data_IF_156817322785
#
_entry.id   IF_156817322785
#
_cell.length_a   1.000
_cell.length_b   1.000
_cell.length_c   1.000
_cell.angle_alpha   90.00
_cell.angle_beta   90.00
_cell.angle_gamma   90.00
#
_symmetry.space_group_name_H-M   'P 1'
#
loop_
_entity.id
_entity.type
_entity.pdbx_description
1 polymer ?
#
# COMPACT_ATOMS: atom_id res chain seq x y z
N UNK A 1 -26.11 -64.45 -17.63
CA UNK A 1 -24.88 -64.04 -18.01
C UNK A 1 -24.84 -62.37 -18.33
N UNK A 2 -24.96 -61.61 -17.13
CA UNK A 2 -24.83 -60.07 -17.80
C UNK A 2 -23.08 -59.56 -18.48
N UNK A 3 -23.74 -59.26 -19.52
CA UNK A 3 -22.60 -58.71 -20.48
C UNK A 3 -22.70 -56.88 -20.17
N UNK A 4 -22.10 -56.83 -19.55
CA UNK A 4 -21.57 -55.11 -19.06
C UNK A 4 -21.02 -54.51 -20.71
N UNK A 5 -21.43 -53.61 -21.09
CA UNK A 5 -20.30 -53.31 -22.12
C UNK A 5 -20.28 -52.04 -22.16
N UNK A 6 -18.94 -51.35 -21.73
CA UNK A 6 -18.34 -50.06 -21.47
C UNK A 6 -19.02 -49.00 -22.30
N UNK A 7 -19.11 -47.75 -21.73
CA UNK A 7 -19.42 -46.77 -22.41
C UNK A 7 -18.40 -46.12 -23.30
N UNK A 8 -18.85 -45.48 -24.28
CA UNK A 8 -17.87 -45.11 -25.59
C UNK A 8 -16.89 -43.96 -25.00
N UNK A 9 -15.47 -44.02 -25.34
CA UNK A 9 -14.72 -42.51 -25.40
C UNK A 9 -15.03 -41.13 -25.44
N UNK A 10 -15.07 -40.30 -24.41
CA UNK A 10 -15.74 -38.69 -24.51
C UNK A 10 -14.63 -38.69 -25.82
N UNK A 11 -15.00 -37.78 -26.06
CA UNK A 11 -14.36 -36.83 -27.22
C UNK A 11 -13.22 -36.23 -26.92
N UNK A 12 -11.99 -36.13 -27.87
CA UNK A 12 -11.12 -35.13 -27.36
C UNK A 12 -11.63 -34.17 -27.18
N UNK A 13 -10.77 -33.30 -26.29
CA UNK A 13 -11.38 -31.62 -25.87
C UNK A 13 -10.71 -31.36 -27.15
N UNK A 14 -11.66 -30.55 -27.70
CA UNK A 14 -11.24 -29.50 -29.67
C UNK A 14 -10.07 -28.74 -29.30
N UNK A 15 -9.83 -29.27 -30.22
CA UNK A 15 -8.53 -28.53 -30.29
C UNK A 15 -8.76 -26.70 -30.53
N UNK A 16 -8.17 -25.84 -29.83
CA UNK A 16 -8.82 -24.57 -29.47
C UNK A 16 -8.68 -24.11 -31.26
N UNK A 17 -9.73 -23.98 -31.73
CA UNK A 17 -9.32 -23.46 -33.32
C UNK A 17 -8.94 -21.78 -33.34
N UNK A 18 -7.72 -21.43 -32.94
CA UNK A 18 -7.23 -20.41 -32.60
C UNK A 18 -7.37 -19.18 -34.64
N UNK A 19 -7.66 -18.42 -33.70
CA UNK A 19 -8.80 -17.44 -34.56
C UNK A 19 -8.25 -17.09 -35.97
N UNK A 20 -9.38 -17.03 -37.28
CA UNK A 20 -9.08 -16.68 -38.29
C UNK A 20 -9.44 -15.28 -38.76
N UNK A 21 -9.08 -14.19 -37.70
CA UNK A 21 -9.31 -12.61 -37.77
C UNK A 21 -8.05 -12.21 -38.71
N UNK A 22 -8.26 -11.50 -39.10
CA UNK A 22 -7.26 -10.77 -40.60
C UNK A 22 -6.35 -9.89 -39.33
N UNK A 23 -5.31 -10.11 -38.92
CA UNK A 23 -4.05 -9.30 -38.14
C UNK A 23 -4.48 -7.83 -38.37
N UNK A 24 -4.48 -6.78 -37.10
CA UNK A 24 -4.75 -5.32 -37.69
C UNK A 24 -3.42 -4.47 -37.54
N UNK A 25 -2.28 -5.23 -36.93
CA UNK A 25 -0.97 -4.94 -37.08
C UNK A 25 -0.09 -5.38 -37.67
N UNK A 26 1.34 -4.77 -38.23
CA UNK A 26 2.27 -5.62 -38.46
C UNK A 26 2.92 -6.18 -37.38
N UNK A 27 2.66 -6.27 -36.33
CA UNK A 27 3.55 -7.06 -34.65
C UNK A 27 2.14 -8.48 -34.78
N UNK A 28 0.77 -8.05 -35.19
CA UNK A 28 0.24 -9.14 -34.96
C UNK A 28 -0.12 -10.21 -36.23
N UNK A 29 0.51 -9.56 -37.64
CA UNK A 29 0.80 -10.65 -38.47
C UNK A 29 1.94 -11.55 -38.24
N UNK A 30 3.38 -10.39 -37.81
CA UNK A 30 4.55 -11.39 -38.13
C UNK A 30 4.38 -12.61 -37.22
N UNK A 31 4.20 -11.76 -35.83
CA UNK A 31 4.54 -13.01 -34.60
C UNK A 31 3.56 -14.19 -34.62
N UNK A 32 2.85 -14.04 -35.79
CA UNK A 32 1.81 -15.70 -36.02
C UNK A 32 2.08 -16.13 -37.22
N UNK A 33 2.63 -15.23 -38.07
CA UNK A 33 3.61 -16.06 -39.69
C UNK A 33 5.00 -16.61 -39.48
N UNK A 34 5.80 -15.81 -38.78
CA UNK A 34 7.24 -16.25 -38.54
C UNK A 34 7.82 -16.42 -37.41
N UNK A 35 6.89 -16.57 -36.17
CA UNK A 35 7.35 -16.59 -34.75
C UNK A 35 7.88 -16.24 -33.97
N UNK A 36 8.75 -14.90 -34.80
CA UNK A 36 9.66 -14.14 -33.68
C UNK A 36 8.48 -13.14 -32.77
N UNK A 37 9.36 -12.96 -31.47
CA UNK A 37 9.09 -12.59 -30.40
C UNK A 37 8.50 -10.67 -30.77
N UNK A 38 7.35 -10.01 -29.99
CA UNK A 38 6.70 -8.64 -30.29
C UNK A 38 8.46 -8.08 -30.56
N UNK A 39 9.62 -8.02 -29.57
CA UNK A 39 10.88 -6.88 -29.43
C UNK A 39 11.05 -7.26 -30.70
N UNK A 40 11.44 -8.20 -31.30
CA UNK A 40 12.25 -8.17 -32.22
C UNK A 40 11.88 -7.72 -33.69
N UNK A 41 9.82 -7.95 -33.74
CA UNK A 41 9.40 -7.41 -35.12
C UNK A 41 9.46 -5.72 -34.91
N UNK A 42 9.02 -5.20 -33.57
CA UNK A 42 9.39 -4.23 -33.10
C UNK A 42 10.51 -3.50 -33.55
N UNK A 43 11.75 -4.25 -33.32
CA UNK A 43 13.36 -3.60 -34.15
C UNK A 43 13.11 -3.26 -35.66
N UNK A 44 12.83 -4.30 -36.48
CA UNK A 44 12.82 -4.89 -37.76
C UNK A 44 12.19 -3.82 -38.66
N UNK A 45 10.65 -3.58 -37.56
CA UNK A 45 9.98 -2.52 -38.52
C UNK A 45 10.40 -1.23 -38.24
N UNK A 46 11.08 -0.79 -36.94
CA UNK A 46 11.97 0.50 -36.85
C UNK A 46 13.08 0.77 -37.61
N UNK A 47 13.86 -0.47 -38.28
CA UNK A 47 14.94 -0.40 -38.60
C UNK A 47 14.58 -0.41 -40.51
N UNK A 48 13.33 -1.09 -40.94
CA UNK A 48 12.89 -0.86 -41.84
C UNK A 48 12.27 0.67 -41.73
N UNK A 49 11.97 1.83 -41.17
CA UNK A 49 11.60 2.70 -41.21
C UNK A 49 10.18 3.11 -40.70
N UNK A 50 9.44 2.30 -40.30
CA UNK A 50 8.03 2.37 -39.77
C UNK A 50 8.46 2.97 -38.54
N UNK A 51 7.60 4.00 -38.39
CA UNK A 51 8.06 5.44 -37.21
C UNK A 51 6.93 4.41 -35.95
N UNK A 52 6.01 3.78 -36.07
CA UNK A 52 5.02 3.31 -35.07
C UNK A 52 5.75 2.03 -34.40
N UNK A 53 6.76 1.36 -35.58
CA UNK A 53 7.17 -0.06 -35.53
C UNK A 53 6.52 -1.27 -35.72
N UNK A 54 6.12 -2.19 -34.92
CA UNK A 54 5.56 -3.17 -34.81
C UNK A 54 3.47 -3.01 -34.82
N UNK A 55 3.63 -1.77 -34.17
CA UNK A 55 2.45 -0.75 -33.64
C UNK A 55 1.48 -0.46 -35.48
N UNK A 56 2.05 -0.36 -36.30
CA UNK A 56 1.71 0.15 -37.57
C UNK A 56 0.30 -0.64 -38.12
N UNK A 57 -0.50 0.01 -38.40
CA UNK A 57 -1.63 -0.33 -39.30
C UNK A 57 -1.22 -1.33 -40.27
N UNK A 58 -1.93 -2.39 -40.81
CA UNK A 58 -2.19 -3.00 -41.92
C UNK A 58 -3.49 -2.55 -42.55
N UNK A 59 -3.15 -2.57 -44.26
CA UNK A 59 -2.15 -3.02 -45.24
C UNK A 59 -1.17 -2.01 -44.99
N UNK A 60 0.08 -2.56 -45.43
CA UNK A 60 1.35 -1.13 -45.51
C UNK A 60 1.09 -0.77 -47.08
N UNK A 61 0.68 0.48 -47.28
CA UNK A 61 0.57 1.03 -48.85
C UNK A 61 1.93 0.78 -49.34
N UNK A 62 3.17 1.55 -49.37
CA UNK A 62 3.92 0.86 -50.25
C UNK A 62 4.69 -0.24 -50.44
N UNK A 63 4.58 -1.09 -51.74
CA UNK A 63 5.80 -1.67 -51.60
C UNK A 63 7.41 -1.56 -51.55
N UNK A 64 7.87 -0.62 -51.14
CA UNK A 64 9.19 -0.37 -51.02
C UNK A 64 9.37 -0.54 -49.37
N UNK A 65 8.06 -0.12 -48.63
CA UNK A 65 7.88 -0.83 -46.86
C UNK A 65 8.06 -2.27 -46.98
N UNK A 66 7.20 -3.01 -47.48
CA UNK A 66 7.31 -3.86 -47.33
C UNK A 66 8.77 -5.12 -47.54
N UNK A 67 9.46 -4.51 -48.79
CA UNK A 67 11.09 -4.80 -49.15
C UNK A 67 11.50 -4.26 -48.12
N UNK A 68 11.85 -3.82 -47.55
CA UNK A 68 12.73 -3.08 -46.78
C UNK A 68 12.20 -3.79 -45.26
N UNK A 69 11.31 -3.92 -44.85
CA UNK A 69 10.82 -5.02 -43.28
C UNK A 69 11.24 -6.33 -43.82
N UNK A 70 11.01 -6.90 -45.33
CA UNK A 70 11.78 -8.38 -45.54
C UNK A 70 12.57 -7.88 -45.46
N UNK A 71 13.70 -7.39 -46.02
CA UNK A 71 15.16 -7.55 -45.85
C UNK A 71 15.94 -7.39 -44.42
N UNK A 72 14.63 -6.05 -43.42
CA UNK A 72 15.71 -6.23 -42.05
C UNK A 72 14.96 -7.63 -41.98
N UNK A 73 13.84 -8.45 -41.70
CA UNK A 73 13.87 -9.63 -41.22
C UNK A 73 15.06 -10.95 -41.47
N UNK A 74 15.20 -10.65 -42.83
CA UNK A 74 16.10 -11.48 -43.40
C UNK A 74 17.39 -11.30 -42.68
N UNK A 75 17.96 -10.12 -42.35
CA UNK A 75 19.10 -9.54 -41.53
C UNK A 75 18.97 -10.07 -40.23
N UNK A 76 17.94 -10.57 -40.42
CA UNK A 76 17.97 -10.38 -38.08
C UNK A 76 17.94 -12.11 -38.29
N UNK A 77 17.53 -13.00 -39.33
CA UNK A 77 17.17 -14.66 -39.54
C UNK A 77 19.16 -15.04 -39.92
N UNK A 78 19.84 -13.99 -40.85
CA UNK A 78 21.08 -14.15 -40.79
C UNK A 78 21.87 -14.19 -39.63
N UNK A 79 21.41 -12.94 -38.83
CA UNK A 79 22.31 -12.89 -37.45
C UNK A 79 22.22 -14.37 -36.43
N UNK A 80 20.78 -14.57 -36.15
CA UNK A 80 20.83 -15.86 -35.44
C UNK A 80 21.19 -17.16 -36.23
N UNK A 81 21.62 -17.69 -37.53
CA UNK A 81 21.95 -18.27 -38.17
C UNK A 81 23.60 -17.91 -37.77
N UNK A 82 23.92 -16.73 -37.95
CA UNK A 82 25.20 -16.97 -37.16
C UNK A 82 25.82 -16.73 -36.12
N UNK A 83 24.85 -16.76 -34.96
CA UNK A 83 25.16 -17.27 -33.51
C UNK A 83 24.96 -18.70 -33.53
N UNK A 84 23.88 -19.37 -34.27
CA UNK A 84 23.73 -20.35 -33.63
C UNK A 84 25.18 -21.65 -34.57
N UNK A 85 25.58 -20.88 -35.51
CA UNK A 85 26.69 -21.80 -36.19
C UNK A 85 28.08 -21.03 -35.53
N UNK A 86 27.77 -20.06 -34.32
CA UNK A 86 29.36 -19.19 -33.47
C UNK A 86 30.14 -18.67 -34.51
N UNK A 87 29.33 -18.03 -35.78
CA UNK A 87 29.84 -17.32 -36.55
C UNK A 87 29.63 -15.54 -36.24
N UNK A 88 28.97 -15.73 -35.13
CA UNK A 88 28.63 -14.33 -34.67
C UNK A 88 28.73 -14.35 -32.97
N UNK A 89 29.12 -13.55 -32.51
CA UNK A 89 29.15 -13.52 -30.88
C UNK A 89 27.69 -12.45 -30.45
N UNK A 90 26.77 -13.10 -29.73
CA UNK A 90 25.97 -11.67 -28.77
C UNK A 90 26.54 -10.83 -28.14
N UNK A 91 25.82 -9.25 -28.34
CA UNK A 91 26.61 -8.42 -27.52
C UNK A 91 25.40 -8.46 -26.21
N UNK A 92 25.95 -8.48 -25.04
CA UNK A 92 25.59 -8.46 -23.71
C UNK A 92 24.82 -6.53 -23.60
N UNK A 93 23.65 -6.68 -23.18
CA UNK A 93 22.84 -5.55 -23.40
C UNK A 93 22.19 -5.31 -22.21
N UNK A 94 22.08 -4.42 -21.04
CA UNK A 94 20.69 -4.48 -19.93
C UNK A 94 20.13 -2.75 -20.24
N UNK A 95 19.17 -3.32 -20.18
CA UNK A 95 17.89 -2.07 -20.10
C UNK A 95 17.85 -1.59 -18.72
N UNK A 96 17.99 -0.34 -18.33
CA UNK A 96 18.04 0.36 -16.90
C UNK A 96 16.16 0.94 -17.04
N UNK A 97 15.61 1.39 -16.24
CA UNK A 97 14.34 2.27 -16.05
C UNK A 97 14.40 2.82 -15.22
N UNK A 98 14.27 4.15 -15.26
CA UNK A 98 14.10 4.97 -14.06
C UNK A 98 12.84 4.61 -13.32
N UNK A 99 13.17 4.13 -11.97
CA UNK A 99 11.67 4.24 -11.08
C UNK A 99 11.25 5.48 -10.48
N UNK A 100 10.29 5.61 -11.23
CA UNK A 100 9.26 6.78 -10.95
C UNK A 100 9.06 6.84 -9.13
N UNK A 101 9.84 7.85 -8.51
CA UNK A 101 10.09 7.69 -6.88
C UNK A 101 8.17 8.00 -6.82
N UNK A 102 7.44 7.15 -6.48
CA UNK A 102 5.89 7.05 -5.58
C UNK A 102 6.21 7.69 -4.53
N UNK A 103 5.69 9.35 -4.84
CA UNK A 103 5.74 9.99 -3.52
C UNK A 103 4.81 8.72 -2.14
N UNK A 104 5.59 8.58 -1.64
CA UNK A 104 5.21 8.34 -0.03
C UNK A 104 5.03 9.09 0.79
N UNK A 105 3.80 10.26 0.84
CA UNK A 105 4.18 11.20 2.34
C UNK A 105 4.23 10.65 3.35
N UNK A 106 5.36 10.83 3.98
CA UNK A 106 5.30 10.25 5.16
C UNK A 106 5.81 11.67 6.28
N UNK A 107 5.20 12.50 6.46
CA UNK A 107 5.45 13.20 7.32
C UNK A 107 6.62 13.17 8.51
N UNK A 108 7.80 14.48 8.50
CA UNK A 108 9.12 14.12 9.01
C UNK A 108 8.84 13.71 10.28
N UNK A 109 9.97 13.06 11.21
CA UNK A 109 10.42 13.18 11.93
C UNK A 109 12.72 12.97 11.77
N UNK A 110 13.09 14.57 11.68
CA UNK A 110 14.29 14.71 12.31
C UNK A 110 14.77 13.76 12.84
N UNK A 111 16.24 12.99 12.72
CA UNK A 111 17.60 12.71 12.91
C UNK A 111 17.31 11.76 14.07
N UNK A 112 17.81 10.66 13.36
CA UNK A 112 19.76 9.95 14.38
C UNK A 112 20.40 9.40 13.63
N UNK A 113 21.61 9.99 13.59
CA UNK A 113 22.57 9.64 13.03
C UNK A 113 22.94 8.02 13.75
N UNK A 114 22.69 7.38 13.22
CA UNK A 114 23.99 5.95 13.01
C UNK A 114 24.64 5.23 11.78
N UNK A 115 25.69 5.22 11.85
CA UNK A 115 26.36 4.78 10.79
C UNK A 115 26.08 3.48 10.30
N UNK A 116 25.60 3.37 8.72
CA UNK A 116 26.42 1.94 8.07
C UNK A 116 26.90 2.59 6.63
N UNK A 117 28.08 2.76 6.51
CA UNK A 117 28.50 3.04 5.21
C UNK A 117 27.95 2.07 3.92
N UNK A 118 27.25 2.65 3.19
CA UNK A 118 27.06 2.39 1.72
C UNK A 118 27.64 3.28 1.21
N UNK A 119 28.72 3.07 0.29
CA UNK A 119 29.41 3.88 -0.26
C UNK A 119 28.59 3.42 -1.98
N UNK A 120 28.75 4.14 -2.62
CA UNK A 120 28.30 4.65 -3.86
C UNK A 120 27.58 5.73 -4.59
N UNK A 121 28.71 6.84 -4.80
CA UNK A 121 28.60 8.36 -5.14
C UNK A 121 27.67 7.99 -6.37
N UNK A 122 26.78 9.18 -7.30
CA UNK A 122 26.48 9.45 -7.98
C UNK A 122 25.49 10.46 -8.34
N UNK A 123 25.34 11.13 -8.85
CA UNK A 123 24.32 12.81 -8.46
C UNK A 123 23.00 12.31 -9.09
N UNK A 124 21.75 12.64 -8.88
CA UNK A 124 20.51 13.49 -9.47
C UNK A 124 20.07 12.34 -10.23
N UNK A 125 20.61 11.52 -10.98
CA UNK A 125 19.75 9.89 -11.35
C UNK A 125 19.09 9.14 -10.36
N UNK A 126 17.94 9.60 -10.12
CA UNK A 126 17.27 8.61 -9.66
C UNK A 126 17.31 7.22 -9.72
N UNK A 127 17.10 6.02 -8.93
CA UNK A 127 16.97 4.86 -8.66
C UNK A 127 16.39 4.25 -9.89
N UNK A 128 17.64 3.77 -10.39
CA UNK A 128 17.21 2.99 -11.73
C UNK A 128 17.26 1.40 -11.58
N UNK A 129 16.10 0.56 -12.19
CA UNK A 129 16.34 -0.54 -11.98
C UNK A 129 16.17 -1.13 -13.27
N UNK A 130 16.73 -2.45 -13.24
CA UNK A 130 17.41 -4.03 -14.05
C UNK A 130 15.87 -4.04 -14.17
N UNK A 131 16.00 -3.43 -15.85
CA UNK A 131 14.44 -4.17 -16.26
C UNK A 131 14.23 -5.21 -17.12
N UNK A 132 15.39 -5.19 -18.31
CA UNK A 132 15.18 -5.93 -19.41
C UNK A 132 16.87 -6.37 -19.50
N UNK A 133 17.24 -7.99 -19.85
CA UNK A 133 18.24 -8.08 -20.98
C UNK A 133 18.48 -8.48 -22.58
N UNK A 134 19.11 -7.96 -22.85
CA UNK A 134 19.06 -8.53 -25.17
C UNK A 134 20.20 -8.76 -25.41
N UNK A 135 20.53 -9.53 -26.47
CA UNK A 135 21.78 -10.16 -27.33
C UNK A 135 21.85 -9.05 -28.02
N UNK A 136 20.85 -8.95 -28.63
CA UNK A 136 20.59 -7.35 -29.97
C UNK A 136 20.66 -5.92 -29.02
N UNK A 137 21.08 -5.16 -29.59
CA UNK A 137 21.06 -3.76 -29.49
C UNK A 137 19.30 -3.21 -30.00
N UNK A 138 18.42 -3.42 -29.53
CA UNK A 138 16.69 -3.50 -29.89
C UNK A 138 16.89 -1.18 -30.23
N UNK A 139 16.33 -1.29 -31.24
CA UNK A 139 16.32 0.36 -31.82
C UNK A 139 15.21 0.96 -30.88
N UNK A 140 14.50 0.04 -30.42
CA UNK A 140 13.59 0.57 -28.99
C UNK A 140 14.10 0.91 -28.35
N UNK A 141 15.20 0.42 -27.57
CA UNK A 141 15.84 0.50 -26.12
C UNK A 141 16.60 2.16 -25.80
N UNK A 142 17.05 3.03 -27.38
CA UNK A 142 17.86 3.89 -27.67
C UNK A 142 17.12 5.10 -27.67
N UNK A 143 15.53 4.80 -28.07
CA UNK A 143 14.83 6.03 -28.28
C UNK A 143 14.43 6.66 -26.98
N UNK A 144 14.96 7.84 -26.72
CA UNK A 144 13.65 8.90 -25.48
C UNK A 144 12.73 8.92 -26.40
N UNK A 145 11.42 8.20 -25.59
CA UNK A 145 10.17 8.12 -26.03
C UNK A 145 9.99 9.95 -26.62
N UNK A 146 9.77 10.50 -28.24
CA UNK A 146 9.63 11.51 -28.43
C UNK A 146 7.98 11.53 -28.32
N UNK A 147 7.78 12.58 -27.57
CA UNK A 147 6.40 12.99 -27.01
C UNK A 147 6.14 13.37 -28.27
N UNK A 148 4.92 13.15 -29.23
CA UNK A 148 4.76 14.13 -30.47
C UNK A 148 4.70 15.83 -29.31
N UNK A 149 5.19 16.55 -30.46
CA UNK A 149 4.92 18.08 -30.43
C UNK A 149 3.32 18.05 -31.00
N UNK A 150 2.29 18.16 -29.91
CA UNK A 150 1.06 18.26 -30.44
C UNK A 150 0.23 18.11 -29.45
N UNK A 151 0.05 19.23 -28.32
CA UNK A 151 -1.43 19.16 -27.86
C UNK A 151 -0.64 19.15 -25.77
N UNK A 152 -1.19 20.59 -25.58
CA UNK A 152 -1.48 21.02 -24.29
C UNK A 152 -2.42 19.48 -23.46
N UNK A 153 -1.90 19.40 -22.60
CA UNK A 153 -2.70 18.81 -21.35
C UNK A 153 -1.98 17.05 -21.20
N UNK A 154 -1.30 17.41 -20.32
CA UNK A 154 -1.13 15.28 -19.81
C UNK A 154 0.42 15.19 -19.26
N UNK A 155 1.13 15.80 -18.38
CA UNK A 155 2.38 14.98 -17.75
C UNK A 155 2.48 13.29 -17.69
N UNK A 156 2.43 12.94 -18.68
CA UNK A 156 2.90 11.25 -18.13
C UNK A 156 3.91 11.26 -17.90
N UNK A 157 4.55 10.07 -16.96
CA UNK A 157 5.69 10.14 -16.29
C UNK A 157 6.77 9.58 -18.08
N UNK A 158 8.08 10.75 -17.70
CA UNK A 158 8.85 10.43 -19.08
C UNK A 158 9.34 8.96 -18.15
N UNK A 159 9.56 7.93 -18.66
CA UNK A 159 9.95 6.81 -18.16
C UNK A 159 11.72 6.69 -19.01
N UNK A 160 12.74 7.50 -18.45
CA UNK A 160 13.94 7.18 -18.42
C UNK A 160 14.97 6.45 -18.57
N UNK A 161 15.06 5.94 -19.50
CA UNK A 161 15.74 4.49 -19.87
C UNK A 161 16.81 4.85 -20.39
N UNK A 162 18.15 3.43 -19.93
CA UNK A 162 19.21 3.73 -19.84
C UNK A 162 19.83 2.10 -20.57
N UNK A 163 20.20 2.34 -21.30
CA UNK A 163 21.06 1.07 -21.99
C UNK A 163 22.93 1.27 -21.22
N UNK A 164 22.98 -0.15 -20.67
CA UNK A 164 24.32 -0.84 -20.28
C UNK A 164 24.72 -2.07 -21.34
N UNK A 165 25.52 -1.51 -21.67
CA UNK A 165 26.58 -2.82 -22.43
C UNK A 165 27.36 -3.52 -21.54
N UNK A 166 27.33 -4.58 -21.50
CA UNK A 166 28.11 -5.03 -20.92
C UNK A 166 29.54 -5.80 -21.80
N UNK A 167 30.53 -5.72 -21.22
CA UNK A 167 31.86 -6.60 -21.90
C UNK A 167 32.41 -8.00 -21.20
N UNK A 168 32.51 -9.03 -22.33
CA UNK A 168 32.45 -10.22 -22.03
C UNK A 168 31.01 -10.72 -22.73
N UNK A 169 30.15 -10.51 -23.83
CA UNK A 169 29.30 -10.38 -24.07
C UNK A 169 27.66 -10.94 -23.59
N UNK A 170 27.36 -11.59 -24.30
CA UNK A 170 25.84 -11.77 -23.36
C UNK A 170 25.72 -13.02 -22.41
N UNK A 171 26.54 -14.12 -21.92
CA UNK A 171 27.02 -14.18 -20.78
C UNK A 171 27.18 -13.59 -19.79
N UNK A 172 28.01 -12.70 -20.08
CA UNK A 172 28.92 -11.58 -18.80
C UNK A 172 27.38 -10.32 -18.62
N UNK A 173 26.81 -10.20 -19.53
CA UNK A 173 25.16 -9.66 -19.44
C UNK A 173 23.89 -10.50 -18.29
N UNK A 174 23.86 -11.47 -18.53
CA UNK A 174 22.91 -12.21 -17.71
C UNK A 174 23.41 -12.73 -16.63
N UNK A 175 24.61 -12.66 -16.10
CA UNK A 175 25.40 -12.90 -14.74
C UNK A 175 25.60 -11.36 -14.20
N UNK A 176 25.72 -10.38 -14.31
CA UNK A 176 25.54 -8.86 -14.13
C UNK A 176 23.67 -8.58 -13.94
N UNK A 177 22.91 -9.16 -14.98
CA UNK A 177 21.55 -8.94 -14.59
C UNK A 177 20.57 -9.72 -13.46
N UNK A 178 21.13 -10.95 -13.41
CA UNK A 178 20.39 -11.81 -12.22
C UNK A 178 20.99 -11.31 -10.76
N UNK A 179 22.56 -10.97 -10.89
CA UNK A 179 22.67 -10.99 -9.32
C UNK A 179 22.29 -9.12 -8.88
N UNK A 180 22.15 -8.34 -9.99
CA UNK A 180 22.10 -7.06 -9.57
C UNK A 180 19.99 -7.06 -9.32
N UNK A 181 19.36 -8.07 -9.91
CA UNK A 181 17.55 -8.54 -9.40
C UNK A 181 17.91 -8.88 -8.11
N UNK A 182 18.57 -10.09 -7.95
CA UNK A 182 18.16 -10.46 -6.60
C UNK A 182 18.49 -9.34 -5.52
N UNK A 183 19.57 -8.77 -5.86
CA UNK A 183 20.03 -7.55 -5.03
C UNK A 183 18.64 -6.91 -4.66
N UNK A 184 18.27 -6.12 -5.96
CA UNK A 184 17.11 -5.42 -6.16
C UNK A 184 15.94 -6.07 -5.05
N UNK A 185 15.60 -7.29 -5.07
CA UNK A 185 14.90 -8.22 -4.85
C UNK A 185 14.84 -7.60 -3.34
N UNK A 186 16.12 -8.22 -2.75
CA UNK A 186 16.58 -8.53 -1.54
C UNK A 186 15.98 -7.20 -0.65
N UNK A 187 16.37 -6.08 -1.08
CA UNK A 187 16.42 -4.58 -0.97
C UNK A 187 14.88 -3.88 -0.85
N UNK A 188 14.24 -4.40 -1.53
CA UNK A 188 12.66 -4.18 -2.10
C UNK A 188 12.33 -4.48 -0.72
N UNK A 189 12.38 -6.01 0.05
CA UNK A 189 12.09 -6.93 0.79
C UNK A 189 12.19 -6.24 2.52
N UNK A 190 13.51 -5.97 2.43
CA UNK A 190 14.21 -5.30 3.49
C UNK A 190 13.14 -3.72 4.25
N UNK A 191 13.12 -3.40 2.75
CA UNK A 191 12.62 -1.61 2.94
C UNK A 191 11.26 -1.86 3.11
N UNK A 192 10.38 -2.98 2.95
CA UNK A 192 8.90 -3.23 3.14
C UNK A 192 8.94 -3.62 4.54
N UNK A 193 10.13 -4.46 4.96
CA UNK A 193 10.08 -5.05 6.54
C UNK A 193 10.27 -3.97 7.61
N UNK A 194 11.34 -3.19 7.12
CA UNK A 194 11.39 -1.89 8.00
C UNK A 194 10.45 -1.10 8.28
N UNK A 195 10.04 -0.37 7.11
CA UNK A 195 8.03 0.17 6.92
C UNK A 195 7.03 -0.44 8.01
N UNK A 196 7.43 -1.83 7.61
CA UNK A 196 6.12 -2.41 8.83
C UNK A 196 6.29 -2.41 9.90
N UNK A 197 7.90 -2.74 10.68
CA UNK A 197 8.30 -2.48 11.16
C UNK A 197 8.30 -1.27 11.90
N UNK A 198 8.62 -0.14 11.34
CA UNK A 198 8.23 1.11 12.21
C UNK A 198 6.47 1.42 12.17
N UNK A 199 5.92 1.19 11.50
CA UNK A 199 4.13 1.19 11.60
C UNK A 199 3.72 0.32 12.73
N UNK A 200 4.44 -0.51 12.90
CA UNK A 200 4.05 -1.64 14.10
C UNK A 200 4.51 -0.61 15.34
N UNK A 201 5.85 -0.08 16.13
CA UNK A 201 5.97 0.53 17.06
C UNK A 201 5.31 1.44 17.14
N UNK A 202 5.05 2.92 16.11
CA UNK A 202 4.30 3.95 16.34
C UNK A 202 2.74 3.48 16.55
N UNK A 203 2.03 2.05 16.10
CA UNK A 203 1.07 2.02 16.38
C UNK A 203 0.95 1.36 17.92
N UNK A 204 1.41 1.13 18.34
CA UNK A 204 1.91 0.42 19.92
C UNK A 204 2.47 2.05 20.29
N UNK A 205 3.03 2.78 20.21
CA UNK A 205 2.94 3.79 20.86
C UNK A 205 1.68 4.50 21.08
N UNK A 206 1.11 4.69 20.45
CA UNK A 206 0.00 5.82 20.59
C UNK A 206 -1.03 4.80 21.07
N UNK A 207 -1.45 3.45 20.93
CA UNK A 207 -1.97 3.04 21.73
C UNK A 207 -1.73 3.02 23.50
N UNK A 208 -0.21 2.94 23.74
CA UNK A 208 0.00 3.41 25.12
C UNK A 208 -0.08 4.55 25.58
N UNK A 209 0.15 5.58 24.62
CA UNK A 209 -0.28 6.89 25.17
C UNK A 209 -1.60 7.32 25.32
N UNK A 210 -2.42 6.79 24.48
CA UNK A 210 -3.86 6.63 24.46
C UNK A 210 -4.43 6.24 25.86
N UNK A 211 -3.93 4.90 26.53
CA UNK A 211 -4.14 3.96 27.55
C UNK A 211 -3.84 4.96 28.70
N UNK A 212 -2.74 5.47 28.77
CA UNK A 212 -1.82 6.30 29.52
C UNK A 212 -2.80 7.40 29.89
N UNK A 213 -3.18 8.20 28.62
CA UNK A 213 -4.06 9.73 28.87
C UNK A 213 -5.36 9.21 29.49
N UNK A 214 -6.09 7.96 29.13
CA UNK A 214 -6.86 7.82 29.79
C UNK A 214 -6.94 7.07 31.30
N UNK A 215 -5.68 6.41 31.45
CA UNK A 215 -5.58 6.48 33.28
C UNK A 215 -5.63 7.74 34.04
N UNK A 216 -4.47 8.67 33.28
CA UNK A 216 -4.84 9.77 33.40
C UNK A 216 -6.25 10.13 34.03
N UNK A 217 -7.14 11.04 33.00
CA UNK A 217 -8.14 10.75 32.85
C UNK A 217 -9.40 10.32 34.15
N UNK A 218 -9.00 8.89 34.47
CA UNK A 218 -9.77 8.36 35.60
C UNK A 218 -9.19 8.62 36.65
N UNK A 219 -8.06 8.64 36.41
CA UNK A 219 -7.21 8.80 38.27
C UNK A 219 -7.67 10.63 38.66
N UNK A 220 -7.76 11.51 37.60
CA UNK A 220 -8.08 12.79 37.89
C UNK A 220 -9.70 12.57 38.53
N UNK A 221 -10.49 12.09 37.47
CA UNK A 221 -11.63 12.10 38.11
C UNK A 221 -11.92 11.48 39.35
N UNK A 222 -11.37 10.20 39.52
CA UNK A 222 -11.63 10.11 41.01
C UNK A 222 -10.89 10.74 42.32
N UNK A 223 -10.22 11.30 41.41
CA UNK A 223 -9.26 12.74 42.90
C UNK A 223 -10.26 13.43 43.34
N UNK A 224 -11.36 14.25 42.02
CA UNK A 224 -12.26 14.77 42.17
C UNK A 224 -13.24 14.63 42.58
N UNK A 225 -13.29 13.12 43.06
CA UNK A 225 -14.52 13.01 43.43
C UNK A 225 -14.07 12.40 45.18
N UNK A 226 -13.11 12.10 45.11
CA UNK A 226 -12.53 11.94 46.34
C UNK A 226 -12.48 13.49 47.66
N UNK A 227 -11.99 14.65 46.31
CA UNK A 227 -12.31 15.75 47.10
C UNK A 227 -13.33 16.43 47.60
N UNK A 228 -14.43 15.92 46.08
CA UNK A 228 -15.99 16.33 47.01
C UNK A 228 -16.46 16.22 47.85
N UNK A 229 -16.47 14.51 48.21
CA UNK A 229 -16.43 14.02 49.33
C UNK A 229 -15.94 14.64 50.79
N UNK A 230 -14.43 14.79 50.59
CA UNK A 230 -13.75 15.50 51.96
C UNK A 230 -14.58 16.97 51.80
N UNK A 231 -15.11 17.45 51.08
CA UNK A 231 -16.09 18.71 51.25
C UNK A 231 -17.16 18.85 51.82
N UNK A 232 -17.85 17.42 51.46
CA UNK A 232 -19.12 17.49 51.85
C UNK A 232 -19.36 16.78 52.98
N UNK A 233 -18.38 16.30 53.80
CA UNK A 233 -18.25 14.63 54.49
C UNK A 233 -19.71 14.66 55.31
N UNK A 234 -20.00 15.77 56.11
CA UNK A 234 -21.22 15.83 56.80
C UNK A 234 -22.33 15.13 56.41
N UNK A 235 -22.43 16.15 54.98
CA UNK A 235 -23.56 15.87 53.75
C UNK A 235 -23.91 14.34 53.57
N UNK A 236 -22.98 13.96 53.47
CA UNK A 236 -22.38 12.21 53.31
C UNK A 236 -22.95 11.49 54.30
N UNK A 237 -22.18 11.61 55.12
CA UNK A 237 -22.68 10.99 56.62
C UNK A 237 -24.28 11.13 56.62
N UNK A 238 -24.95 12.00 56.91
CA UNK A 238 -26.11 12.03 57.07
C UNK A 238 -26.84 11.48 55.71
N UNK A 239 -26.97 11.39 54.45
CA UNK A 239 -27.37 10.48 53.75
C UNK A 239 -27.04 8.76 53.87
N UNK A 240 -25.67 8.63 54.24
CA UNK A 240 -25.89 6.90 55.09
C UNK A 240 -26.64 7.14 56.15
N UNK A 241 -26.39 7.46 57.24
CA UNK A 241 -27.15 7.20 58.44
C UNK A 241 -29.05 7.37 57.90
N UNK A 242 -29.24 7.89 57.16
CA UNK A 242 -30.93 8.13 56.92
C UNK A 242 -30.64 6.76 55.79
N UNK A 243 -30.39 6.41 54.91
CA UNK A 243 -30.71 5.28 53.98
C UNK A 243 -30.28 3.96 55.32
N UNK A 244 -28.98 4.11 55.79
CA UNK A 244 -29.20 3.00 56.78
C UNK A 244 -29.80 2.65 57.75
N UNK A 245 -30.55 3.25 58.08
CA UNK A 245 -31.83 3.58 59.02
C UNK A 245 -33.04 3.35 58.11
N UNK A 246 -33.22 3.33 57.47
CA UNK A 246 -34.65 3.02 56.81
C UNK A 246 -34.21 1.56 55.96
N UNK A 247 -33.70 0.86 55.82
CA UNK A 247 -32.87 -0.08 55.74
C UNK A 247 -32.90 -1.14 56.51
N UNK A 248 -32.75 -0.73 57.98
CA UNK A 248 -32.47 -1.42 59.49
C UNK A 248 -33.98 -1.77 59.93
N UNK A 249 -34.97 -0.38 59.87
CA UNK A 249 -36.55 -0.67 59.67
C UNK A 249 -37.22 -1.54 58.85
N UNK A 250 -36.19 -1.92 57.91
CA UNK A 250 -36.80 -3.75 56.93
C UNK A 250 -37.47 -2.72 55.97
N UNK A 251 -37.62 -1.67 55.30
CA UNK A 251 -38.05 -0.98 54.14
C UNK A 251 -37.75 -2.10 52.77
N UNK A 252 -38.73 -2.33 52.47
CA UNK A 252 -38.45 -2.75 50.73
C UNK A 252 -38.13 -2.04 50.09
N UNK A 253 -37.06 -2.18 48.89
CA UNK A 253 -35.96 -1.37 48.17
C UNK A 253 -37.18 -0.29 47.42
N UNK A 254 -38.13 -1.17 46.74
CA UNK A 254 -38.86 -0.06 45.88
C UNK A 254 -39.72 0.85 46.71
N UNK A 255 -40.08 0.71 47.78
CA UNK A 255 -40.91 1.70 49.01
C UNK A 255 -39.76 2.47 49.29
N UNK A 256 -38.19 2.29 49.56
CA UNK A 256 -37.24 3.13 49.96
C UNK A 256 -36.94 4.19 49.26
N UNK A 257 -36.64 3.84 47.47
CA UNK A 257 -36.80 4.84 46.65
C UNK A 257 -38.15 5.99 46.29
N UNK A 258 -39.36 5.31 46.45
CA UNK A 258 -40.57 6.12 46.15
C UNK A 258 -40.74 7.53 47.36
N UNK A 259 -40.71 6.90 48.61
CA UNK A 259 -39.79 7.54 50.04
C UNK A 259 -39.04 9.02 49.36
N UNK A 260 -37.71 8.50 49.01
CA UNK A 260 -36.62 9.32 48.63
C UNK A 260 -37.60 10.33 47.47
N UNK A 261 -37.75 10.07 46.90
CA UNK A 261 -38.58 10.63 45.76
C UNK A 261 -40.10 11.49 46.32
N UNK A 262 -40.51 11.38 47.52
CA UNK A 262 -41.63 11.94 47.82
C UNK A 262 -40.62 13.22 48.50
N UNK A 263 -40.48 12.72 49.79
CA UNK A 263 -38.79 14.03 50.39
C UNK A 263 -38.35 15.09 49.33
N UNK A 264 -37.92 14.45 48.84
CA UNK A 264 -37.47 15.26 47.49
C UNK A 264 -38.03 16.52 47.28
N UNK A 265 -39.41 15.59 46.53
CA UNK A 265 -40.42 17.07 46.21
C UNK A 265 -40.89 17.98 47.69
N UNK A 266 -41.29 17.28 49.02
CA UNK A 266 -41.15 18.07 49.94
C UNK A 266 -40.20 18.79 50.24
N UNK A 267 -38.87 18.85 49.83
CA UNK A 267 -37.92 19.90 50.17
C UNK A 267 -36.97 19.30 51.01
N UNK A 268 -36.51 18.14 51.58
CA UNK A 268 -35.62 17.86 52.54
C UNK A 268 -34.25 17.95 51.72
N UNK A 269 -33.31 18.18 52.21
CA UNK A 269 -32.51 18.98 52.00
C UNK A 269 -31.47 17.60 51.77
N UNK A 270 -31.30 16.52 52.53
CA UNK A 270 -30.91 15.24 52.92
C UNK A 270 -31.53 14.25 51.62
N UNK A 271 -32.70 14.35 51.52
CA UNK A 271 -33.03 13.58 49.67
C UNK A 271 -32.85 14.32 48.57
N UNK A 272 -32.50 15.32 48.62
CA UNK A 272 -32.29 15.96 47.57
C UNK A 272 -30.84 16.35 47.22
N UNK A 273 -29.90 15.65 47.91
CA UNK A 273 -28.65 15.35 47.98
C UNK A 273 -28.43 13.72 47.17
N UNK A 274 -29.43 13.21 47.22
CA UNK A 274 -29.48 11.41 46.44
C UNK A 274 -29.64 11.31 45.27
N UNK A 275 -28.89 11.22 44.42
CA UNK A 275 -29.77 11.67 42.57
C UNK A 275 -29.97 9.99 42.43
N UNK A 276 -29.25 8.67 42.78
CA UNK A 276 -30.37 7.28 42.88
C UNK A 276 -29.58 6.40 43.71
N UNK A 277 -30.60 5.06 43.45
CA UNK A 277 -30.25 3.66 44.61
C UNK A 277 -29.93 2.74 43.87
N UNK A 278 -28.82 2.05 44.16
CA UNK A 278 -28.88 0.91 43.38
C UNK A 278 -28.13 0.04 44.96
N UNK A 279 -29.22 -0.42 45.21
CA UNK A 279 -29.16 -1.24 46.75
C UNK A 279 -28.96 -2.70 46.26
N UNK A 280 -29.57 -3.82 45.07
CA UNK A 280 -28.97 -4.58 45.06
C UNK A 280 -27.20 -4.79 44.85
N UNK A 281 -26.72 -3.57 44.51
CA UNK A 281 -25.22 -3.79 44.51
C UNK A 281 -24.70 -2.94 45.56
N UNK A 282 -25.31 -2.53 46.91
CA UNK A 282 -25.19 -1.68 47.79
C UNK A 282 -24.70 0.21 47.95
N UNK A 283 -25.22 0.40 46.15
CA UNK A 283 -24.39 1.56 45.64
C UNK A 283 -25.60 2.74 45.92
N UNK A 284 -24.92 3.84 46.65
CA UNK A 284 -25.85 4.90 47.09
C UNK A 284 -25.06 5.71 46.04
N UNK A 285 -25.54 6.65 44.71
CA UNK A 285 -25.30 7.91 44.06
C UNK A 285 -25.94 9.37 44.59
N UNK A 286 -24.87 10.20 45.20
CA UNK A 286 -24.95 11.17 45.69
C UNK A 286 -24.61 12.27 44.86
N UNK A 287 -25.19 13.47 44.48
CA UNK A 287 -25.01 14.22 44.20
C UNK A 287 -24.15 15.94 45.03
N UNK A 288 -22.99 15.79 44.73
CA UNK A 288 -22.09 16.77 46.19
C UNK A 288 -22.05 18.01 44.91
N UNK A 289 -22.59 19.25 45.41
CA UNK A 289 -21.49 20.54 44.79
C UNK A 289 -20.19 21.06 45.38
N UNK A 290 -19.13 21.57 44.75
CA UNK A 290 -18.18 22.33 45.07
C UNK A 290 -18.90 23.97 45.64
N UNK A 291 -18.52 24.18 46.57
CA UNK A 291 -19.32 25.78 47.09
C UNK A 291 -17.91 26.79 47.24
N UNK A 292 -16.47 26.37 46.75
CA UNK A 292 -15.43 27.12 47.01
C UNK A 292 -14.65 27.35 45.87
N UNK A 293 -15.40 27.26 44.76
CA UNK A 293 -15.10 27.65 43.78
C UNK A 293 -15.59 28.98 42.92
N UNK A 294 -17.01 29.22 43.53
CA UNK A 294 -17.59 30.36 43.05
C UNK A 294 -16.67 31.99 44.16
N UNK A 295 -16.11 31.08 44.93
CA UNK A 295 -15.71 32.29 45.64
C UNK A 295 -14.17 33.38 44.82
N UNK A 296 -13.67 32.82 43.89
CA UNK A 296 -12.45 33.25 42.90
C UNK A 296 -12.61 33.78 41.96
N UNK A 297 -13.79 33.93 41.46
CA UNK A 297 -14.08 34.80 40.22
C UNK A 297 -14.39 36.07 40.40
N UNK A 298 -14.71 36.77 41.10
CA UNK A 298 -15.39 38.21 41.61
C UNK A 298 -13.76 39.23 42.20
N UNK A 299 -12.83 38.86 41.76
CA UNK A 299 -11.63 40.02 42.26
C UNK A 299 -10.67 40.44 40.93
N UNK A 300 -10.96 40.01 39.85
CA UNK A 300 -10.29 40.32 38.48
C UNK A 300 -11.06 40.93 37.37
N UNK A 301 -11.46 42.59 37.43
CA UNK A 301 -12.15 42.96 36.10
C UNK A 301 -10.98 44.42 36.12
#
# INVERSE_FOLDING_TARGET
QLIMTPPPPSPPPAAAAFADRTPKTVREALCRSLGHGPPMIDHAARAAGLTLGGATPLPLVGAAEIDALFAQLSLLDDWFEGVATNAVEPEGIIVLKKHGGGGGGGTGVKDTKDGREASHDDGDDGFMIYDEFSPLSLMQHHQPVCGGEGGDGGVGPQTTTRVKRVEGGFDAALDDYFATAEAQVERLARERAEKTAVTRLDKVRRDQETRAAQLGRETDKEEARATLIEYNLEQVDTVLVAVNSALAGGMAWDDLEQMIRQERRSGNPVAQLIQSLDLPNNRVTVNLANHLDDAYEDGGA
#
